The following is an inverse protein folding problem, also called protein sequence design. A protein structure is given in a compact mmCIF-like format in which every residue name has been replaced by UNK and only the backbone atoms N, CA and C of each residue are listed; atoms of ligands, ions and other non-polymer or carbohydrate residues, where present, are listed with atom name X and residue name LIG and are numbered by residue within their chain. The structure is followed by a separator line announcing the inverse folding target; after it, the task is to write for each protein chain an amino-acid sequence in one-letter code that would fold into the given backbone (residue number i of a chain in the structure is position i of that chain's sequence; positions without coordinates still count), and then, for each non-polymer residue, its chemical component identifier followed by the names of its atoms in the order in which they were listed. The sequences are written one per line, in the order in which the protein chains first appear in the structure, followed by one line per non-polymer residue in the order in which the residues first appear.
data_IF_291837173704
#
_entry.id   IF_291837173704
#
_cell.length_a   1.000
_cell.length_b   1.000
_cell.length_c   1.000
_cell.angle_alpha   90.00
_cell.angle_beta   90.00
_cell.angle_gamma   90.00
#
_symmetry.space_group_name_H-M   'P 1'
#
loop_
_entity.id
_entity.type
_entity.pdbx_description
1 polymer ?
#
# COMPACT_ATOMS: atom_id res chain seq x y z
N UNK A 1 -16.31 -15.85 14.45
CA UNK A 1 -16.19 -15.25 12.94
C UNK A 1 -16.15 -13.60 12.57
N UNK A 2 -14.87 -13.20 12.65
CA UNK A 2 -14.86 -11.73 12.25
C UNK A 2 -15.55 -11.58 10.55
N UNK A 3 -16.54 -10.70 10.81
CA UNK A 3 -16.86 -10.28 9.48
C UNK A 3 -16.22 -9.81 8.32
N UNK A 4 -16.60 -10.16 6.97
CA UNK A 4 -15.63 -9.46 6.08
C UNK A 4 -15.88 -8.01 6.38
N UNK A 5 -16.61 -7.80 6.54
CA UNK A 5 -16.74 -6.25 6.78
C UNK A 5 -16.03 -5.55 8.34
N UNK A 6 -15.82 -5.71 8.73
CA UNK A 6 -14.67 -5.74 10.14
C UNK A 6 -13.35 -5.75 9.48
N UNK A 7 -13.25 -6.71 8.65
CA UNK A 7 -11.57 -6.40 8.42
C UNK A 7 -11.46 -5.16 7.53
N UNK A 8 -12.52 -5.12 6.56
CA UNK A 8 -12.18 -3.67 5.40
C UNK A 8 -12.03 -2.36 5.93
N UNK A 9 -13.16 -2.46 7.40
CA UNK A 9 -13.42 -1.44 7.90
C UNK A 9 -11.61 -1.62 8.94
N UNK A 10 -10.96 -2.63 8.81
CA UNK A 10 -9.84 -2.31 9.68
C UNK A 10 -8.47 -2.19 8.71
N UNK A 11 -8.83 -2.46 7.23
CA UNK A 11 -7.88 -2.16 6.74
C UNK A 11 -7.96 -0.73 6.27
N UNK A 12 -9.39 0.24 6.32
CA UNK A 12 -9.67 1.54 6.29
C UNK A 12 -8.41 2.16 7.50
N UNK A 13 -9.01 1.80 8.33
CA UNK A 13 -8.16 2.64 10.15
C UNK A 13 -7.05 2.62 9.70
N UNK A 14 -6.13 1.33 9.15
CA UNK A 14 -4.94 1.24 9.15
C UNK A 14 -3.96 2.24 7.73
N UNK A 15 -4.69 2.34 6.75
CA UNK A 15 -4.66 3.14 6.06
C UNK A 15 -4.32 4.62 6.42
N UNK A 16 -5.49 4.98 7.01
CA UNK A 16 -5.67 6.46 7.41
C UNK A 16 -4.77 6.82 8.63
N UNK A 17 -4.27 5.62 9.30
CA UNK A 17 -2.94 5.63 10.51
C UNK A 17 -1.40 6.32 9.78
N UNK A 18 -1.77 5.32 8.60
CA UNK A 18 -0.64 5.79 8.00
C UNK A 18 -0.59 6.51 6.96
N UNK A 19 -1.25 7.65 6.87
CA UNK A 19 -1.63 8.63 6.11
C UNK A 19 -1.63 8.79 4.44
N UNK A 20 -2.42 7.39 4.59
CA UNK A 20 -2.57 7.00 3.38
C UNK A 20 -3.93 7.17 3.14
N UNK A 21 -4.52 7.78 1.71
CA UNK A 21 -5.70 8.68 1.00
C UNK A 21 -6.34 7.52 0.09
N UNK A 22 -6.19 7.12 -0.34
CA UNK A 22 -6.48 6.10 -1.57
C UNK A 22 -5.07 4.67 -1.95
N UNK A 23 -6.14 3.28 -2.01
CA UNK A 23 -5.42 2.46 -2.34
C UNK A 23 -6.57 1.81 -3.64
N UNK A 24 -5.20 2.10 -4.62
CA UNK A 24 -5.48 1.26 -5.99
C UNK A 24 -5.37 0.17 -6.09
N UNK A 25 -6.22 -0.64 -6.76
CA UNK A 25 -6.08 -2.15 -7.50
C UNK A 25 -5.74 -2.85 -8.71
N UNK A 26 -4.27 -3.44 -8.42
CA UNK A 26 -3.50 -4.43 -9.69
C UNK A 26 -4.23 -5.50 -9.85
N UNK A 27 -3.97 -6.35 -10.99
CA UNK A 27 -4.48 -7.76 -11.31
C UNK A 27 -3.18 -8.02 -10.69
N UNK A 28 -3.05 -9.54 -9.94
CA UNK A 28 -2.00 -10.47 -9.41
C UNK A 28 -1.37 -10.98 -11.14
N UNK A 29 -1.89 -10.79 -12.13
CA UNK A 29 -1.50 -11.28 -13.40
C UNK A 29 -0.91 -10.32 -13.97
N UNK A 30 -0.73 -9.21 -13.70
CA UNK A 30 -0.19 -8.43 -14.79
C UNK A 30 1.18 -8.25 -13.78
N UNK A 31 1.75 -8.53 -12.81
CA UNK A 31 3.13 -8.31 -12.00
C UNK A 31 3.69 -9.75 -12.04
N UNK A 32 4.93 -9.38 -13.16
CA UNK A 32 5.53 -10.22 -13.60
C UNK A 32 6.74 -10.08 -12.98
N UNK A 33 7.43 -8.61 -12.33
CA UNK A 33 8.51 -8.65 -11.50
C UNK A 33 8.18 -7.45 -11.33
N UNK A 34 7.89 -7.53 -9.38
CA UNK A 34 7.59 -6.76 -8.75
C UNK A 34 8.76 -5.28 -8.03
N UNK A 35 10.04 -6.01 -8.16
CA UNK A 35 11.05 -4.72 -8.59
C UNK A 35 10.83 -3.64 -9.18
N UNK A 36 10.44 -4.14 -10.63
CA UNK A 36 10.40 -3.05 -11.79
C UNK A 36 9.20 -2.62 -11.27
N UNK A 37 7.80 -3.13 -11.06
CA UNK A 37 6.66 -2.88 -10.82
C UNK A 37 7.04 -1.65 -9.61
N UNK A 38 7.46 -1.58 -8.45
CA UNK A 38 7.29 -1.17 -7.27
C UNK A 38 8.09 0.35 -8.10
N UNK A 39 9.24 -0.21 -8.30
CA UNK A 39 10.00 1.44 -8.63
C UNK A 39 9.56 2.57 -9.72
N UNK A 40 8.76 1.44 -10.84
CA UNK A 40 7.73 2.30 -11.58
C UNK A 40 6.61 3.16 -10.78
N UNK A 41 6.06 2.34 -9.67
CA UNK A 41 5.05 3.16 -9.11
C UNK A 41 4.79 3.86 -7.92
N UNK A 42 6.01 3.55 -6.96
CA UNK A 42 6.36 4.75 -5.94
C UNK A 42 7.13 5.55 -6.49
N UNK A 43 6.80 6.81 -5.61
CA UNK A 43 7.53 7.41 -5.69
C UNK A 43 9.31 7.23 -4.80
N UNK A 44 9.95 8.09 -5.01
CA UNK A 44 11.63 7.89 -4.45
C UNK A 44 11.68 8.30 -2.87
N UNK A 45 10.73 8.85 -2.42
CA UNK A 45 10.49 9.68 -0.92
C UNK A 45 9.15 8.88 -0.59
N UNK A 46 9.09 7.99 -0.61
CA UNK A 46 7.83 7.20 -0.05
C UNK A 46 8.60 6.81 1.31
N UNK A 47 7.18 7.08 2.79
CA UNK A 47 7.78 6.56 3.70
C UNK A 47 7.02 5.28 4.10
N UNK A 48 5.14 5.50 3.89
CA UNK A 48 4.44 4.23 4.12
C UNK A 48 4.09 3.62 3.23
N UNK A 49 3.99 2.05 3.29
CA UNK A 49 3.81 1.57 2.04
C UNK A 49 2.44 0.46 2.64
N UNK A 50 0.98 0.62 1.94
CA UNK A 50 0.19 -0.48 2.29
C UNK A 50 0.19 -1.35 1.62
N UNK A 51 0.02 -2.85 1.74
CA UNK A 51 -0.32 -3.61 0.62
C UNK A 51 -1.55 -4.34 1.17
N UNK A 52 -2.26 -4.79 0.55
CA UNK A 52 -3.79 -5.99 0.55
C UNK A 52 -3.44 -7.14 -0.15
N UNK A 53 -3.60 -8.16 0.13
CA UNK A 53 -3.32 -9.67 -0.32
C UNK A 53 -4.30 -9.86 -0.21
N UNK A 54 -4.85 -11.46 -1.18
CA UNK A 54 -5.80 -12.09 -1.13
C UNK A 54 -4.93 -13.08 -0.26
N UNK A 55 -5.99 -14.33 0.72
CA UNK A 55 -5.51 -14.74 1.93
C UNK A 55 -4.54 -16.03 1.61
N UNK A 56 -4.27 -16.06 0.84
CA UNK A 56 -4.33 -17.52 -0.32
C UNK A 56 -2.63 -17.31 -0.26
N UNK A 57 -1.63 -15.97 -0.61
CA UNK A 57 -0.99 -15.49 -1.21
C UNK A 57 0.02 -15.83 -0.49
N UNK A 58 0.86 -16.23 0.35
CA UNK A 58 1.99 -15.97 1.49
C UNK A 58 3.52 -16.07 1.13
N UNK A 59 3.56 -16.34 -0.52
CA UNK A 59 4.60 -16.57 -1.30
C UNK A 59 4.81 -15.06 -1.77
N UNK A 60 3.64 -14.92 -2.42
CA UNK A 60 3.60 -13.08 -2.71
C UNK A 60 4.22 -11.99 -1.56
N UNK A 61 3.44 -12.28 -0.63
CA UNK A 61 4.01 -11.25 0.60
C UNK A 61 5.13 -11.42 0.76
N UNK A 62 6.08 -12.53 0.82
CA UNK A 62 7.60 -12.14 1.03
C UNK A 62 8.40 -11.77 -0.74
N UNK A 63 7.90 -11.81 -1.53
CA UNK A 63 7.90 -11.44 -2.93
C UNK A 63 8.37 -9.69 -2.73
N UNK A 64 7.16 -8.99 -2.57
CA UNK A 64 6.78 -8.01 -1.84
C UNK A 64 7.40 -7.63 -1.15
N UNK A 65 7.73 -8.04 0.08
CA UNK A 65 9.08 -7.53 1.09
C UNK A 65 10.28 -7.51 0.38
N UNK A 66 9.97 -8.12 0.10
CA UNK A 66 11.95 -8.44 -0.52
C UNK A 66 12.21 -7.34 -1.73
N UNK A 67 11.11 -6.94 -2.49
CA UNK A 67 11.02 -6.22 -3.61
C UNK A 67 11.02 -4.67 -2.88
N UNK A 68 10.12 -4.58 -2.09
CA UNK A 68 10.16 -3.37 -1.18
C UNK A 68 11.41 -2.81 -0.70
N UNK A 69 12.41 -3.42 0.32
CA UNK A 69 13.25 -3.12 1.13
C UNK A 69 14.66 -3.11 -0.31
N UNK A 70 14.35 -3.56 -1.03
CA UNK A 70 15.24 -3.12 -2.38
C UNK A 70 15.12 -2.20 -3.17
N UNK A 71 14.05 -1.81 -3.53
CA UNK A 71 14.03 -0.32 -3.96
C UNK A 71 13.17 0.71 -3.03
N UNK A 72 12.70 1.00 -2.24
CA UNK A 72 12.84 1.71 -1.46
C UNK A 72 12.93 1.18 0.01
N UNK A 73 14.07 1.29 0.90
CA UNK A 73 14.69 0.55 1.62
C UNK A 73 14.53 1.52 3.44
N UNK A 74 14.10 2.26 3.23
CA UNK A 74 14.00 3.71 4.09
C UNK A 74 12.16 3.28 4.06
N UNK A 75 11.30 2.71 3.46
CA UNK A 75 9.84 2.67 3.23
C UNK A 75 9.92 1.40 4.04
N UNK A 76 8.35 2.00 4.71
CA UNK A 76 7.64 0.98 6.28
C UNK A 76 6.37 0.40 5.01
N UNK A 77 6.64 -1.26 5.41
CA UNK A 77 5.62 -1.48 4.56
C UNK A 77 4.85 -2.58 6.09
N UNK A 78 3.43 -2.41 5.24
CA UNK A 78 2.56 -2.99 5.88
C UNK A 78 1.70 -4.13 5.11
N UNK A 79 1.71 -5.50 5.26
CA UNK A 79 0.75 -6.49 4.35
C UNK A 79 -0.36 -6.47 5.59
N UNK A 80 -0.99 -6.82 4.53
CA UNK A 80 -2.67 -6.91 5.56
C UNK A 80 -3.47 -8.02 4.03
N UNK A 81 -4.20 -8.34 4.49
CA UNK A 81 -4.89 -9.86 3.88
C UNK A 81 -6.47 -9.23 4.12
N UNK A 82 -6.88 -9.72 3.04
CA UNK A 82 -8.37 -9.52 2.91
C UNK A 82 -9.20 -10.83 1.74
N UNK A 83 -10.29 -11.47 1.89
CA UNK A 83 -11.13 -12.52 1.49
C UNK A 83 -11.93 -11.71 -0.11
N UNK A 84 -11.79 -10.51 0.35
CA UNK A 84 -12.28 -9.47 -0.84
C UNK A 84 -11.68 -9.26 -1.89
N UNK A 85 -10.01 -9.35 -1.65
CA UNK A 85 -9.09 -9.14 -2.70
C UNK A 85 -9.33 -9.42 -3.65
N UNK A 86 -9.74 -10.87 -4.07
CA UNK A 86 -10.52 -11.65 -5.38
C UNK A 86 -9.12 -11.32 -6.09
N UNK A 87 -8.15 -11.89 -6.38
CA UNK A 87 -6.48 -11.71 -7.31
C UNK A 87 -6.39 -10.28 -8.06
N UNK A 88 -6.35 -9.69 -6.75
CA UNK A 88 -6.41 -7.59 -6.85
C UNK A 88 -5.30 -8.19 -5.69
N UNK A 89 -4.29 -7.45 -6.15
CA UNK A 89 -3.50 -6.35 -5.02
C UNK A 89 -3.75 -5.18 -5.03
N UNK A 90 -4.13 -4.71 -3.63
CA UNK A 90 -4.48 -3.37 -3.13
C UNK A 90 -3.97 -2.43 -2.57
N UNK A 91 -3.11 -1.42 -2.87
CA UNK A 91 -1.98 -0.54 -2.27
C UNK A 91 -1.91 0.47 -2.82
N UNK A 92 -1.38 0.85 -1.53
CA UNK A 92 -1.28 2.60 -1.21
C UNK A 92 -0.05 2.92 -0.30
N UNK A 93 0.22 4.27 -0.58
CA UNK A 93 1.19 5.07 -0.29
C UNK A 93 1.08 6.41 0.24
N UNK A 94 2.25 6.34 1.15
CA UNK A 94 2.32 8.10 1.79
C UNK A 94 3.40 8.74 1.50
N UNK A 95 4.09 9.40 0.66
CA UNK A 95 5.30 10.16 0.71
C UNK A 95 5.38 11.29 1.04
N UNK A 96 6.57 11.75 1.60
CA UNK A 96 6.76 12.83 2.16
C UNK A 96 6.54 14.52 1.22
N UNK A 97 6.69 14.22 0.32
CA UNK A 97 5.65 15.06 -1.26
C UNK A 97 4.56 15.39 -0.74
N UNK A 98 3.65 14.26 -0.48
CA UNK A 98 2.64 14.72 -0.01
C UNK A 98 2.23 15.28 1.14
N UNK A 99 3.14 15.22 2.10
CA UNK A 99 2.95 15.78 3.39
C UNK A 99 3.10 17.42 3.23
N UNK A 100 3.82 17.76 2.51
CA UNK A 100 4.43 19.43 2.09
C UNK A 100 2.62 19.63 1.13
N UNK A 101 2.32 18.79 0.75
CA UNK A 101 1.16 19.26 -0.19
C UNK A 101 -0.08 19.49 0.91
N UNK A 102 -0.03 18.36 1.54
CA UNK A 102 -1.10 18.75 3.08
C UNK A 102 -1.06 20.10 3.65
N UNK A 103 0.25 20.11 4.34
CA UNK A 103 0.75 21.23 5.00
C UNK A 103 0.76 22.48 4.08
N UNK A 104 0.79 22.67 2.69
CA UNK A 104 0.61 23.83 1.85
C UNK A 104 -1.26 24.03 1.84
N UNK A 105 -1.80 22.60 1.61
CA UNK A 105 -3.39 23.23 1.95
C UNK A 105 -3.69 23.76 3.35
N UNK A 106 -2.97 23.32 4.10
CA UNK A 106 -3.88 23.46 5.45
C UNK A 106 -3.42 25.05 5.78
N UNK A 107 -2.17 25.68 4.92
CA UNK A 107 -1.78 26.82 5.38
C UNK A 107 -1.78 27.87 4.25
N UNK A 108 -2.49 27.48 3.23
CA UNK A 108 -3.07 28.30 2.56
C UNK A 108 -4.01 28.98 2.40
N UNK A 109 -4.87 28.79 3.78
CA UNK A 109 -6.47 29.44 3.95
C UNK A 109 -5.98 31.33 3.74
N UNK A 110 -6.03 31.86 2.66
CA UNK A 110 -6.22 33.13 2.52
C UNK A 110 -7.37 33.30 2.17
#
# INVERSE_FOLDING_TARGET
MTSNIEVEDYIIKVARTLSISDLRAFNTSIVSDYQKFFDLILPKDVINVLVVLPLNENDMANKIREAISKVRPSASLTIMYSKNASQKIYMGYYSSASKIQDLAKKYSIR
#
